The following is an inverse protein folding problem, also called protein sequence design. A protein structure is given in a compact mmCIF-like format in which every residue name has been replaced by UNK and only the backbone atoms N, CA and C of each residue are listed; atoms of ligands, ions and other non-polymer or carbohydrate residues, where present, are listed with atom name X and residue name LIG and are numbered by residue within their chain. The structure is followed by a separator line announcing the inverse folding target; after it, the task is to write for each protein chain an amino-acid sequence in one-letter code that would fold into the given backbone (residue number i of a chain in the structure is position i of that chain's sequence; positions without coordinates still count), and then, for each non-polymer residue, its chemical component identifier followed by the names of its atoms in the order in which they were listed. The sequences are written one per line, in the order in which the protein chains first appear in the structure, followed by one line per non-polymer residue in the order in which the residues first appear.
data_IF_496779158367
#
_entry.id   IF_496779158367
#
_cell.length_a   1.000
_cell.length_b   1.000
_cell.length_c   1.000
_cell.angle_alpha   90.00
_cell.angle_beta   90.00
_cell.angle_gamma   90.00
#
_symmetry.space_group_name_H-M   'P 1'
#
loop_
_entity.id
_entity.type
_entity.pdbx_description
1 polymer ?
#
# COMPACT_ATOMS: atom_id res chain seq x y z
N UNK A 1 -26.72 7.65 2.20
CA UNK A 1 -25.85 6.46 2.20
C UNK A 1 -25.32 5.79 1.17
N UNK A 2 -24.27 5.78 0.78
CA UNK A 2 -23.09 6.07 -0.77
C UNK A 2 -22.99 4.78 -1.52
N UNK A 3 -23.85 3.36 -0.40
CA UNK A 3 -23.92 2.45 -1.03
C UNK A 3 -25.62 1.76 -1.54
N UNK A 4 -26.23 2.70 -1.06
CA UNK A 4 -27.87 3.04 -1.45
C UNK A 4 -28.32 1.51 -1.08
N UNK A 5 -28.31 1.23 0.44
CA UNK A 5 -28.70 -0.12 0.91
C UNK A 5 -28.07 -1.54 0.46
N UNK A 6 -27.07 -1.29 -0.43
CA UNK A 6 -26.56 -2.47 -1.01
C UNK A 6 -25.18 -2.94 -0.02
N UNK A 7 -24.94 -4.25 0.20
CA UNK A 7 -24.01 -4.84 0.56
C UNK A 7 -22.54 -4.57 0.47
N UNK A 8 -21.73 -4.15 1.24
CA UNK A 8 -20.32 -4.11 1.01
C UNK A 8 -19.74 -5.65 0.66
N UNK A 9 -19.57 -6.27 0.02
CA UNK A 9 -18.67 -7.19 -0.83
C UNK A 9 -17.67 -8.04 -0.33
N UNK A 10 -16.79 -7.16 -0.59
CA UNK A 10 -15.05 -6.79 -0.20
C UNK A 10 -14.65 -5.85 -0.11
N UNK A 11 -13.53 -6.08 0.79
CA UNK A 11 -12.55 -4.73 0.92
C UNK A 11 -11.33 -5.18 0.12
N UNK A 12 -10.95 -4.14 -0.77
CA UNK A 12 -9.79 -4.46 -1.33
C UNK A 12 -8.40 -3.42 -0.59
N UNK A 13 -7.62 -3.49 -0.68
CA UNK A 13 -6.53 -2.75 -0.13
C UNK A 13 -5.41 -2.66 -1.09
N UNK A 14 -4.74 -2.05 -1.79
CA UNK A 14 -3.79 -1.74 -2.27
C UNK A 14 -2.29 -1.97 -2.17
N UNK A 15 -2.32 -1.20 -0.76
CA UNK A 15 -1.03 -1.48 0.00
C UNK A 15 -1.33 -1.20 1.65
N UNK A 16 -0.64 -1.31 2.92
CA UNK A 16 -0.57 -1.48 3.71
C UNK A 16 -0.23 0.13 4.56
N UNK A 17 -0.09 1.13 3.98
CA UNK A 17 -0.08 2.45 4.48
C UNK A 17 -1.44 2.85 5.23
N UNK A 18 -1.32 3.76 6.29
CA UNK A 18 -2.25 4.15 6.90
C UNK A 18 -3.52 4.65 6.83
N UNK A 19 -3.20 5.32 5.82
CA UNK A 19 -4.33 6.12 4.82
C UNK A 19 -5.55 5.20 3.83
N UNK A 20 -4.81 4.18 3.74
CA UNK A 20 -5.41 3.17 3.26
C UNK A 20 -6.49 2.17 3.52
N UNK A 21 -5.23 1.92 4.48
CA UNK A 21 -5.97 0.65 5.53
C UNK A 21 -6.23 1.00 6.94
N UNK A 22 -6.49 2.11 7.46
CA UNK A 22 -6.84 2.89 8.79
C UNK A 22 -8.31 2.23 9.20
N UNK A 23 -8.92 2.46 8.04
CA UNK A 23 -10.35 1.85 8.51
C UNK A 23 -10.82 0.59 7.88
N UNK A 24 -9.93 -0.67 7.50
CA UNK A 24 -10.30 -1.87 6.69
C UNK A 24 -10.72 -2.62 7.94
N UNK A 25 -10.49 -2.49 9.42
CA UNK A 25 -10.84 -3.40 10.41
C UNK A 25 -12.55 -2.92 10.62
N UNK A 26 -12.28 -1.80 10.66
CA UNK A 26 -14.02 -1.06 11.63
C UNK A 26 -14.86 -1.52 9.90
N UNK A 27 -14.19 -1.28 8.53
CA UNK A 27 -15.49 -1.75 7.99
C UNK A 27 -15.57 -3.13 7.94
N UNK A 28 -14.81 -4.14 7.82
CA UNK A 28 -14.72 -5.52 7.86
C UNK A 28 -16.07 -5.89 9.43
N UNK A 29 -15.58 -5.20 10.63
CA UNK A 29 -16.33 -5.47 11.61
C UNK A 29 -17.60 -5.14 11.67
N UNK A 30 -18.07 -3.83 10.93
CA UNK A 30 -19.65 -2.93 10.63
C UNK A 30 -20.03 -3.90 9.43
N UNK A 31 -19.74 -4.95 8.67
CA UNK A 31 -20.16 -4.86 6.90
C UNK A 31 -19.89 -6.58 6.76
N UNK A 32 -19.28 -7.39 7.90
CA UNK A 32 -18.78 -8.77 7.54
C UNK A 32 -17.92 -8.90 6.38
N UNK A 33 -17.36 -7.86 5.61
CA UNK A 33 -16.98 -8.00 4.05
C UNK A 33 -15.39 -8.52 4.51
N UNK A 34 -15.12 -9.33 3.71
CA UNK A 34 -13.92 -10.20 3.82
C UNK A 34 -12.99 -9.03 3.03
N UNK A 35 -11.58 -8.56 3.56
CA UNK A 35 -10.70 -7.74 3.52
C UNK A 35 -9.49 -8.75 2.62
N UNK A 36 -9.16 -8.02 1.12
CA UNK A 36 -8.14 -8.60 0.18
C UNK A 36 -7.30 -7.71 -0.22
N UNK A 37 -5.85 -7.89 0.25
CA UNK A 37 -5.04 -7.77 0.07
C UNK A 37 -3.71 -8.31 -0.02
N UNK A 38 -2.45 -7.84 -0.54
CA UNK A 38 -1.41 -8.81 -0.55
C UNK A 38 -1.13 -9.28 1.01
N UNK A 39 -0.61 -10.90 0.70
CA UNK A 39 -0.11 -11.17 2.02
C UNK A 39 0.96 -10.38 2.99
N UNK A 40 2.06 -9.91 1.97
CA UNK A 40 3.26 -9.41 2.67
C UNK A 40 2.92 -7.92 2.90
N UNK A 41 2.24 -6.81 2.76
CA UNK A 41 1.47 -6.47 3.35
C UNK A 41 0.96 -6.56 4.34
N UNK A 42 0.02 -7.61 4.41
CA UNK A 42 -0.72 -7.74 6.02
C UNK A 42 0.08 -8.24 6.84
N UNK A 43 1.16 -8.99 6.39
CA UNK A 43 2.41 -9.33 7.66
C UNK A 43 3.09 -8.06 8.26
N UNK A 44 3.05 -7.61 7.06
CA UNK A 44 4.28 -5.88 7.40
C UNK A 44 3.30 -4.94 8.80
N UNK A 45 1.90 -5.14 8.21
CA UNK A 45 1.27 -4.07 8.94
C UNK A 45 1.18 -4.69 10.35
N UNK A 46 0.90 -6.18 10.50
CA UNK A 46 1.10 -7.00 11.66
C UNK A 46 2.29 -6.44 12.60
N UNK A 47 3.51 -6.83 12.21
CA UNK A 47 4.52 -6.59 12.45
C UNK A 47 4.99 -5.57 13.01
N UNK A 48 4.45 -4.51 12.31
CA UNK A 48 4.86 -3.44 12.46
C UNK A 48 3.54 -2.41 13.59
N UNK A 49 2.29 -3.17 14.04
CA UNK A 49 1.32 -2.88 14.98
C UNK A 49 1.99 -3.42 16.25
N UNK A 50 2.74 -4.73 15.96
CA UNK A 50 3.10 -5.59 17.24
C UNK A 50 4.36 -4.97 18.26
N UNK A 51 5.21 -4.22 17.13
CA UNK A 51 6.22 -3.16 17.58
C UNK A 51 6.06 -2.79 18.51
N UNK A 52 7.18 -2.51 19.56
CA UNK A 52 7.04 -1.68 20.39
C UNK A 52 8.05 -0.44 20.53
N UNK A 53 7.72 0.38 20.70
CA UNK A 53 8.98 1.92 20.59
C UNK A 53 10.01 2.09 20.61
N UNK A 54 10.54 1.06 21.86
CA UNK A 54 12.01 0.79 21.89
C UNK A 54 12.57 -0.19 20.89
N UNK A 55 11.80 -1.31 20.37
CA UNK A 55 12.46 -1.98 19.42
C UNK A 55 12.24 -1.38 18.15
N UNK A 56 11.23 -0.18 17.58
CA UNK A 56 11.71 0.75 16.74
C UNK A 56 12.56 1.63 16.93
N UNK A 57 12.64 2.03 17.42
CA UNK A 57 13.79 3.70 18.50
C UNK A 57 15.13 2.79 17.82
N UNK A 58 15.24 1.59 18.27
CA UNK A 58 16.56 0.71 18.24
C UNK A 58 16.85 0.98 16.96
N UNK A 59 15.87 0.15 15.97
CA UNK A 59 16.18 -0.27 14.38
C UNK A 59 16.34 1.15 14.05
N UNK A 60 15.55 2.28 14.17
CA UNK A 60 15.98 3.84 13.29
C UNK A 60 17.31 4.00 13.81
N UNK A 61 17.64 3.81 15.49
CA UNK A 61 18.73 4.67 15.43
C UNK A 61 20.44 4.24 15.14
N UNK A 62 20.16 2.21 15.02
CA UNK A 62 21.09 1.58 14.12
C UNK A 62 21.23 1.75 12.56
N UNK A 63 20.01 2.14 11.72
CA UNK A 63 19.80 2.59 10.83
C UNK A 63 20.60 4.44 10.33
N UNK A 64 20.07 5.08 10.95
CA UNK A 64 20.81 5.96 10.82
C UNK A 64 22.24 6.43 11.00
N UNK A 65 22.45 5.93 12.05
CA UNK A 65 24.32 5.66 12.47
C UNK A 65 24.83 5.09 11.50
N UNK A 66 24.07 3.81 10.77
CA UNK A 66 25.06 3.63 9.71
C UNK A 66 25.31 3.54 8.09
N UNK A 67 24.30 4.98 8.20
CA UNK A 67 24.25 6.23 7.04
C UNK A 67 24.66 7.83 7.27
N UNK A 68 25.87 7.60 8.73
CA UNK A 68 26.86 8.62 8.94
C UNK A 68 25.97 9.34 9.85
N UNK A 69 24.28 9.38 9.98
CA UNK A 69 23.89 10.38 10.96
C UNK A 69 23.39 10.44 12.25
N UNK A 70 24.25 10.92 13.53
CA UNK A 70 24.50 10.95 14.33
C UNK A 70 22.70 12.01 14.98
N UNK A 71 22.27 10.79 15.78
CA UNK A 71 20.70 11.34 16.33
C UNK A 71 20.71 11.93 18.23
N UNK A 72 20.32 12.63 18.57
CA UNK A 72 20.30 12.79 19.64
C UNK A 72 19.12 11.84 20.20
N UNK A 73 19.59 11.47 21.37
CA UNK A 73 18.25 10.75 22.68
C UNK A 73 16.85 11.19 22.04
N UNK A 74 16.70 12.35 22.90
CA UNK A 74 15.31 12.90 22.68
C UNK A 74 14.84 13.11 20.84
N UNK A 75 15.16 13.31 20.52
CA UNK A 75 14.93 13.36 18.88
C UNK A 75 14.54 12.12 18.58
N UNK A 76 15.87 10.90 18.27
CA UNK A 76 15.06 9.75 18.40
C UNK A 76 14.19 9.13 18.93
N UNK A 77 13.75 9.26 20.41
CA UNK A 77 11.80 9.45 21.11
C UNK A 77 11.02 9.98 20.28
N UNK A 78 11.21 10.97 19.79
CA UNK A 78 9.67 11.94 19.15
C UNK A 78 9.69 11.10 17.61
N UNK A 79 10.93 10.79 17.34
CA UNK A 79 10.73 9.94 15.75
C UNK A 79 10.56 8.64 15.77
N UNK A 80 10.85 7.83 17.19
CA UNK A 80 10.52 6.54 17.52
C UNK A 80 9.01 6.32 17.65
N UNK A 81 8.22 7.46 17.88
CA UNK A 81 6.84 7.05 18.55
C UNK A 81 5.94 6.42 17.21
N UNK A 82 5.22 5.02 18.09
CA UNK A 82 4.30 4.68 16.46
C UNK A 82 2.92 5.31 16.58
N UNK A 83 3.17 6.46 16.05
CA UNK A 83 2.49 7.88 15.92
C UNK A 83 1.23 7.14 14.51
N UNK A 84 1.99 6.26 13.37
CA UNK A 84 1.53 5.95 12.22
C UNK A 84 0.14 4.64 12.99
N UNK A 85 0.64 3.89 14.10
CA UNK A 85 0.15 2.88 14.52
C UNK A 85 -1.18 3.63 15.36
N UNK A 86 -1.33 5.07 15.29
CA UNK A 86 -2.49 5.31 16.20
C UNK A 86 -3.90 5.90 14.80
N UNK A 87 -3.73 5.50 13.55
CA UNK A 87 -4.19 5.63 12.62
C UNK A 87 -4.74 4.50 11.81
N UNK A 88 -4.43 3.41 12.55
CA UNK A 88 -4.69 2.16 12.33
C UNK A 88 -6.05 1.85 12.99
N UNK A 89 -7.26 0.93 12.91
CA UNK A 89 -8.21 0.60 13.72
C UNK A 89 -7.56 -0.35 14.23
N UNK A 90 -6.74 -1.50 14.20
CA UNK A 90 -6.37 -2.74 14.37
C UNK A 90 -6.18 -3.27 12.89
N UNK A 91 -5.32 -4.43 12.55
CA UNK A 91 -5.45 -5.22 12.02
C UNK A 91 -6.24 -6.10 11.27
N UNK A 92 -7.24 -6.25 10.74
CA UNK A 92 -8.10 -7.23 10.02
C UNK A 92 -7.69 -8.20 9.77
N UNK A 93 -9.14 -9.22 9.98
CA UNK A 93 -8.41 -10.92 9.29
C UNK A 93 -8.02 -10.52 7.69
N UNK A 94 -7.03 -11.44 7.22
CA UNK A 94 -6.95 -11.44 6.22
C UNK A 94 -7.85 -12.64 5.29
N UNK A 95 -8.72 -11.95 4.71
CA UNK A 95 -9.96 -12.68 4.20
C UNK A 95 -9.42 -13.89 2.97
N UNK A 96 -8.52 -12.61 2.12
CA UNK A 96 -8.30 -13.31 1.12
C UNK A 96 -6.79 -12.71 0.68
N UNK A 97 -5.31 -13.56 0.45
CA UNK A 97 -4.67 -13.08 0.14
C UNK A 97 -4.03 -12.80 -1.51
N UNK A 98 -4.24 -11.54 -2.25
CA UNK A 98 -4.06 -11.26 -3.57
C UNK A 98 -2.87 -11.32 -4.08
N UNK A 99 -2.54 -11.59 -5.23
CA UNK A 99 -1.33 -11.74 -5.67
C UNK A 99 -1.54 -10.78 -7.73
N UNK A 100 -0.48 -11.17 -8.11
CA UNK A 100 -0.20 -10.29 -9.10
C UNK A 100 -0.26 -11.91 -10.33
N UNK A 101 -1.25 -11.42 -11.11
CA UNK A 101 -1.81 -12.12 -12.15
C UNK A 101 -2.93 -12.80 -11.49
N UNK A 102 -3.65 -12.54 -10.35
CA UNK A 102 -5.07 -13.16 -10.46
C UNK A 102 -5.93 -12.06 -10.83
N UNK A 103 -7.17 -12.70 -11.14
CA UNK A 103 -8.70 -11.99 -11.54
C UNK A 103 -9.31 -12.13 -10.68
N UNK A 104 -9.64 -10.75 -10.13
CA UNK A 104 -10.96 -10.07 -9.65
C UNK A 104 -12.10 -9.63 -10.76
N UNK A 105 -13.31 -10.18 -9.88
CA UNK A 105 -14.78 -10.21 -10.39
C UNK A 105 -15.60 -8.59 -9.50
N UNK A 106 -15.78 -7.90 -9.97
CA UNK A 106 -15.94 -6.28 -9.36
C UNK A 106 -16.44 -5.62 -9.99
N UNK A 107 -17.83 -5.65 -9.50
CA UNK A 107 -18.55 -4.25 -9.96
C UNK A 107 -18.96 -4.64 -11.46
N UNK A 108 -18.76 -5.71 -11.94
CA UNK A 108 -19.42 -6.47 -13.41
C UNK A 108 -17.90 -6.07 -14.22
N UNK A 109 -17.28 -5.50 -13.60
CA UNK A 109 -15.66 -5.95 -14.48
C UNK A 109 -15.26 -7.22 -14.15
N UNK A 110 -14.17 -7.41 -14.68
CA UNK A 110 -12.78 -8.53 -14.66
C UNK A 110 -11.35 -7.41 -14.39
N UNK A 111 -10.92 -7.50 -13.25
CA UNK A 111 -9.96 -7.14 -12.65
C UNK A 111 -8.38 -7.71 -12.78
N UNK A 112 -7.48 -7.76 -13.84
CA UNK A 112 -6.49 -8.59 -13.26
C UNK A 112 -5.41 -7.53 -12.26
N UNK A 113 -5.16 -8.19 -11.13
CA UNK A 113 -4.12 -7.59 -10.04
C UNK A 113 -2.48 -7.61 -10.77
N UNK A 114 -2.10 -6.56 -10.99
CA UNK A 114 -1.12 -6.11 -11.19
C UNK A 114 0.16 -5.84 -9.91
N UNK A 115 1.31 -6.80 -9.25
CA UNK A 115 2.08 -6.50 -8.38
C UNK A 115 2.71 -5.64 -7.99
N UNK A 116 3.35 -4.49 -7.87
CA UNK A 116 4.30 -3.68 -7.90
C UNK A 116 5.11 -3.31 -6.70
N UNK A 117 5.97 -2.83 -6.13
CA UNK A 117 7.07 -3.07 -5.30
C UNK A 117 7.87 -1.13 -5.73
N UNK A 118 8.58 -0.93 -4.81
CA UNK A 118 9.08 0.49 -4.49
C UNK A 118 8.58 1.39 -3.59
N UNK A 119 7.28 1.43 -4.02
CA UNK A 119 6.56 2.48 -3.08
C UNK A 119 6.26 1.69 -1.42
N UNK A 120 5.97 0.52 -1.74
CA UNK A 120 5.88 -0.31 -0.15
C UNK A 120 6.10 -1.63 -0.91
N UNK A 121 6.54 -2.68 -0.52
CA UNK A 121 5.89 -4.22 -1.14
C UNK A 121 4.71 -4.90 -0.92
N UNK A 122 4.40 -5.54 -2.41
CA UNK A 122 2.88 -6.23 -2.07
C UNK A 122 2.16 -5.29 -2.64
N UNK A 123 2.39 -4.17 -3.36
CA UNK A 123 1.54 -3.08 -3.47
C UNK A 123 0.79 -3.59 -4.66
N UNK A 124 -0.73 -3.71 -4.72
CA UNK A 124 -1.38 -4.06 -5.71
C UNK A 124 -2.20 -3.07 -6.41
N UNK A 125 -1.97 -3.58 -7.48
CA UNK A 125 -2.55 -2.15 -8.78
C UNK A 125 -4.23 -3.23 -9.63
N UNK A 126 -4.92 -2.87 -9.62
CA UNK A 126 -6.13 -3.48 -10.47
C UNK A 126 -6.28 -2.74 -11.88
N UNK A 127 -6.37 -3.82 -13.02
CA UNK A 127 -6.18 -3.36 -14.36
C UNK A 127 -7.60 -3.85 -14.78
N UNK A 128 -8.14 -3.12 -15.61
CA UNK A 128 -9.19 -3.62 -16.32
C UNK A 128 -8.90 -3.41 -17.85
N UNK A 129 -8.25 -4.17 -18.50
CA UNK A 129 -8.26 -4.54 -19.93
C UNK A 129 -9.17 -4.01 -21.10
N UNK A 130 -10.40 -4.33 -20.96
CA UNK A 130 -11.51 -4.27 -21.32
C UNK A 130 -12.05 -2.82 -21.57
N UNK A 131 -11.82 -1.93 -20.67
CA UNK A 131 -12.79 -0.32 -20.22
C UNK A 131 -11.13 0.58 -20.45
N UNK A 132 -9.41 -0.15 -20.64
CA UNK A 132 -8.55 0.51 -20.43
C UNK A 132 -8.61 1.17 -18.88
N UNK A 133 -8.92 1.02 -17.74
CA UNK A 133 -8.78 1.41 -16.19
C UNK A 133 -7.94 1.06 -15.69
N UNK A 134 -7.28 1.40 -14.70
CA UNK A 134 -6.00 1.18 -13.80
C UNK A 134 -6.66 1.56 -12.60
N UNK A 135 -6.67 1.22 -11.06
CA UNK A 135 -6.74 1.56 -9.84
C UNK A 135 -5.00 1.60 -9.62
N UNK A 136 -4.09 2.36 -9.65
CA UNK A 136 -2.73 2.62 -9.24
C UNK A 136 -2.44 2.35 -8.12
N UNK A 137 -3.39 2.92 -7.04
CA UNK A 137 -2.93 3.55 -5.65
C UNK A 137 -2.00 4.19 -5.44
N UNK A 138 -0.73 3.99 -5.14
CA UNK A 138 0.16 5.31 -4.83
C UNK A 138 1.60 4.53 -5.99
N UNK A 139 1.07 3.69 -6.49
CA UNK A 139 2.36 3.41 -7.85
C UNK A 139 2.41 4.70 -8.54
N UNK A 140 1.59 5.34 -9.29
CA UNK A 140 1.51 6.00 -10.19
C UNK A 140 0.20 7.39 -9.83
N UNK A 141 1.23 8.69 -9.50
CA UNK A 141 0.09 9.14 -8.68
C UNK A 141 0.46 10.70 -9.87
N UNK A 142 -0.33 11.76 -10.41
CA UNK A 142 -0.33 12.59 -11.49
C UNK A 142 0.67 13.87 -10.99
N UNK A 143 0.18 14.41 -9.98
CA UNK A 143 1.06 15.50 -9.21
C UNK A 143 2.48 15.41 -8.35
N UNK A 144 2.34 14.56 -7.81
CA UNK A 144 3.70 14.30 -6.83
C UNK A 144 4.50 12.59 -7.01
N UNK A 145 5.58 12.93 -6.97
CA UNK A 145 6.02 11.44 -6.93
C UNK A 145 5.95 10.59 -5.72
N UNK A 146 5.67 9.28 -5.95
CA UNK A 146 5.47 8.10 -4.68
C UNK A 146 6.51 8.28 -3.97
N UNK A 147 6.07 8.14 -2.26
CA UNK A 147 7.82 7.99 -1.68
C UNK A 147 8.67 6.68 -1.72
N UNK A 148 9.85 6.74 -2.43
CA UNK A 148 10.33 5.77 -2.89
C UNK A 148 11.95 5.60 -2.02
N UNK A 149 11.69 4.97 -0.73
CA UNK A 149 12.63 5.00 0.60
C UNK A 149 13.63 4.10 0.59
N UNK A 150 14.58 3.66 0.98
CA UNK A 150 15.19 2.36 1.94
C UNK A 150 14.63 2.49 3.35
N UNK A 151 14.05 1.96 3.92
CA UNK A 151 13.60 1.57 5.20
C UNK A 151 14.51 0.48 6.11
N UNK A 152 14.18 1.51 7.34
CA UNK A 152 15.43 0.84 8.80
C UNK A 152 14.61 -1.17 8.65
N UNK A 153 13.94 -1.40 8.17
CA UNK A 153 13.44 -2.65 7.95
C UNK A 153 13.97 -3.46 7.00
N UNK A 154 14.56 -2.66 6.28
CA UNK A 154 14.81 -3.29 4.79
C UNK A 154 15.98 -2.60 4.31
N UNK A 155 17.29 -2.48 5.24
CA UNK A 155 18.55 -1.52 5.08
C UNK A 155 19.17 -1.87 3.75
N UNK A 156 19.32 -3.20 3.35
CA UNK A 156 19.44 -3.55 1.92
C UNK A 156 18.96 -3.80 0.95
N UNK A 157 17.45 -2.87 0.43
CA UNK A 157 16.62 -2.97 -0.55
C UNK A 157 17.07 -1.90 -1.07
N UNK A 158 16.70 -2.13 -2.95
CA UNK A 158 16.70 -1.17 -3.43
C UNK A 158 15.57 -0.70 -4.25
N UNK A 159 14.74 -0.11 -3.20
CA UNK A 159 13.36 0.24 -3.59
C UNK A 159 13.19 1.11 -4.88
N UNK A 160 14.05 1.77 -5.14
CA UNK A 160 14.16 2.82 -6.64
C UNK A 160 14.52 1.25 -7.56
N UNK A 161 15.18 0.59 -8.05
CA UNK A 161 15.10 -0.41 -8.91
C UNK A 161 13.44 -1.11 -9.21
N UNK A 162 13.36 -1.49 -7.80
CA UNK A 162 11.56 -2.35 -7.51
C UNK A 162 10.70 -1.45 -8.37
N UNK A 163 10.81 0.15 -7.59
CA UNK A 163 10.15 1.14 -8.50
C UNK A 163 9.99 0.81 -10.00
N UNK A 164 11.05 1.30 -10.37
CA UNK A 164 11.25 1.44 -11.99
C UNK A 164 10.92 0.31 -12.70
N UNK A 165 11.31 -1.33 -12.05
CA UNK A 165 10.60 -2.39 -12.62
C UNK A 165 9.31 -2.53 -12.75
N UNK A 166 8.52 -2.05 -11.81
CA UNK A 166 7.03 -1.79 -11.51
C UNK A 166 6.64 -0.81 -12.12
N UNK A 167 7.00 0.14 -12.57
CA UNK A 167 7.05 1.15 -13.76
C UNK A 167 6.35 0.30 -15.28
N UNK A 168 7.95 -0.59 -15.17
CA UNK A 168 7.94 -0.71 -16.92
C UNK A 168 6.84 -2.18 -17.00
N UNK A 169 6.21 -2.56 -15.61
CA UNK A 169 5.09 -3.77 -15.89
C UNK A 169 3.92 -2.74 -16.08
N UNK A 170 3.56 -2.00 -15.95
CA UNK A 170 2.88 -0.81 -15.64
C UNK A 170 2.54 -0.03 -17.76
N UNK A 171 3.83 0.14 -17.67
CA UNK A 171 3.87 0.75 -19.28
C UNK A 171 2.74 -0.70 -20.31
N UNK A 172 2.66 -1.85 -19.69
CA UNK A 172 2.57 -2.92 -20.84
C UNK A 172 0.85 -2.77 -20.55
N UNK A 173 -0.32 -1.89 -19.85
CA UNK A 173 -1.58 -0.93 -19.78
C UNK A 173 -1.39 -0.37 -21.41
N UNK A 174 -2.69 -0.41 -21.83
CA UNK A 174 -2.86 0.22 -22.94
C UNK A 174 -2.64 1.78 -22.77
N UNK A 175 -1.90 2.69 -23.74
CA UNK A 175 -1.37 4.15 -23.65
C UNK A 175 -2.44 4.53 -22.92
N UNK A 176 -4.08 4.82 -23.70
CA UNK A 176 -5.15 5.57 -23.31
C UNK A 176 -5.73 5.40 -22.12
N UNK A 177 -5.02 4.56 -21.34
CA UNK A 177 -5.53 4.10 -20.25
C UNK A 177 -6.26 5.23 -18.78
N UNK A 178 -7.29 4.99 -18.43
CA UNK A 178 -7.70 6.31 -17.14
C UNK A 178 -7.16 5.46 -16.32
N UNK A 179 -6.09 6.20 -15.53
CA UNK A 179 -5.52 6.21 -14.30
C UNK A 179 -6.44 6.16 -13.09
N UNK A 180 -6.57 5.78 -12.15
CA UNK A 180 -7.82 6.08 -10.71
C UNK A 180 -6.59 6.16 -9.92
N UNK A 181 -5.40 7.38 -9.41
CA UNK A 181 -4.79 7.56 -8.43
C UNK A 181 -5.53 7.61 -7.26
N UNK A 182 -4.81 7.15 -5.69
CA UNK A 182 -5.09 6.94 -4.65
C UNK A 182 -5.35 8.67 -4.21
N UNK A 183 -3.97 9.25 -4.74
CA UNK A 183 -3.83 10.60 -4.53
C UNK A 183 -4.16 11.68 -5.55
N UNK A 184 -4.54 12.84 -5.85
CA UNK A 184 -4.68 13.88 -7.17
C UNK A 184 -5.87 13.16 -7.57
N UNK A 185 -6.21 13.94 -9.00
CA UNK A 185 -7.19 13.43 -10.29
C UNK A 185 -6.95 12.24 -11.19
N UNK A 186 -8.06 11.97 -11.39
CA UNK A 186 -7.87 10.75 -12.30
C UNK A 186 -7.04 11.41 -13.25
N UNK A 187 -6.39 11.01 -14.23
CA UNK A 187 -5.81 10.98 -15.39
C UNK A 187 -5.70 10.40 -16.66
N UNK A 188 -5.34 10.43 -17.41
CA UNK A 188 -4.90 9.45 -19.18
C UNK A 188 -3.31 9.81 -19.24
N UNK A 189 -3.23 8.53 -19.98
CA UNK A 189 -1.92 8.39 -19.95
C UNK A 189 -0.65 8.06 -19.52
N UNK A 190 0.32 6.87 -19.26
CA UNK A 190 0.79 6.25 -18.85
C UNK A 190 2.55 6.36 -18.85
N UNK A 191 2.29 6.67 -20.56
CA UNK A 191 3.87 6.87 -21.41
C UNK A 191 4.01 8.46 -21.40
#
# INVERSE_FOLDING_TARGET
NELDGRPLRRIFLTHDHPDHMGLSRWLHQRHAAPVWMSEIGHQSTGAYLAATPDTLGAQRQAFLHAHGMAIEPDALRKLSGNEHGKWFGGLPPLGRAARGGDAIQAAGRDWQVIETSGHCRGHLCLYDARHAVLISGDQVLPTISPNVSVLQSRPDADPLREFLESLARLEQCAPETLVLPSHGRPFRGLH
#
